data_IF_933683520778
#
_entry.id   IF_933683520778
#
_cell.length_a   1.000
_cell.length_b   1.000
_cell.length_c   1.000
_cell.angle_alpha   90.00
_cell.angle_beta   90.00
_cell.angle_gamma   90.00
#
_symmetry.space_group_name_H-M   'P 1'
#
loop_
_entity.id
_entity.type
_entity.pdbx_description
1 polymer ?
#
# COMPACT_ATOMS: atom_id res chain seq x y z
N UNK A 1 -18.25 -10.79 19.12
CA UNK A 1 -17.19 -9.31 19.40
C UNK A 1 -16.10 -9.26 18.14
N UNK A 2 -15.65 -10.28 18.08
CA UNK A 2 -14.29 -10.08 17.46
C UNK A 2 -14.61 -9.62 15.90
N UNK A 3 -15.74 -10.56 15.29
CA UNK A 3 -15.94 -10.15 13.62
C UNK A 3 -15.96 -8.75 13.34
N UNK A 4 -17.03 -8.06 14.14
CA UNK A 4 -17.13 -6.55 14.42
C UNK A 4 -16.38 -5.84 13.89
N UNK A 5 -15.12 -5.69 14.76
CA UNK A 5 -14.17 -4.77 15.49
C UNK A 5 -12.91 -5.36 13.99
N UNK A 6 -13.09 -6.36 13.33
CA UNK A 6 -12.07 -6.50 12.12
C UNK A 6 -13.06 -5.66 10.65
N UNK A 7 -14.08 -5.66 10.69
CA UNK A 7 -15.22 -5.16 10.09
C UNK A 7 -14.52 -3.37 9.98
N UNK A 8 -14.80 -3.46 11.21
CA UNK A 8 -14.43 -2.05 11.43
C UNK A 8 -13.25 -1.16 11.25
N UNK A 9 -12.12 -1.68 11.33
CA UNK A 9 -10.54 -1.54 10.81
C UNK A 9 -10.43 -1.78 9.45
N UNK A 10 -10.99 -2.75 8.98
CA UNK A 10 -11.11 -2.75 7.28
C UNK A 10 -11.68 -1.48 6.96
N UNK A 11 -13.07 -1.53 7.10
CA UNK A 11 -13.85 0.06 6.44
C UNK A 11 -12.89 1.17 6.74
N UNK A 12 -12.60 1.78 7.97
CA UNK A 12 -11.50 2.49 8.13
C UNK A 12 -10.69 2.70 7.27
N UNK A 13 -10.44 1.53 6.78
CA UNK A 13 -8.68 1.80 6.27
C UNK A 13 -8.36 1.49 5.00
N UNK A 14 -10.13 1.93 4.07
CA UNK A 14 -10.01 2.03 2.66
C UNK A 14 -10.30 3.33 2.86
N UNK A 15 -10.61 4.01 3.86
CA UNK A 15 -10.86 5.94 3.75
C UNK A 15 -9.78 6.43 3.79
N UNK A 16 -8.85 6.21 4.28
CA UNK A 16 -7.48 6.58 4.10
C UNK A 16 -7.04 7.24 2.70
N UNK A 17 -6.69 8.81 2.46
CA UNK A 17 -6.04 9.14 1.15
C UNK A 17 -5.43 10.28 1.57
N UNK A 18 -4.96 10.67 0.10
CA UNK A 18 -3.92 11.70 0.57
C UNK A 18 -4.30 12.48 1.41
N UNK A 19 -3.69 13.77 1.95
CA UNK A 19 -4.20 15.03 2.60
C UNK A 19 -3.58 15.90 1.50
N UNK A 20 -2.79 15.79 0.91
CA UNK A 20 -1.84 16.65 -0.26
C UNK A 20 -1.96 16.53 -2.19
N UNK A 21 -2.21 16.73 -2.55
CA UNK A 21 -2.31 16.61 -4.14
C UNK A 21 -0.06 16.60 -4.48
N UNK A 22 0.61 16.75 -3.78
CA UNK A 22 2.05 16.41 -3.89
C UNK A 22 2.42 15.21 -2.52
N UNK A 23 1.67 14.25 -2.63
CA UNK A 23 1.49 13.08 -1.63
C UNK A 23 2.71 12.25 -2.31
N UNK A 24 3.21 11.88 -3.66
CA UNK A 24 4.61 10.90 -4.04
C UNK A 24 5.65 11.45 -3.57
N UNK A 25 5.93 12.72 -2.71
CA UNK A 25 6.93 12.60 -2.43
C UNK A 25 7.06 13.04 -1.03
N UNK A 26 5.81 12.97 -0.12
CA UNK A 26 5.99 13.07 1.33
C UNK A 26 6.52 11.74 2.27
N UNK A 27 6.90 12.07 3.01
CA UNK A 27 7.15 10.81 4.20
C UNK A 27 5.71 10.03 4.31
N UNK A 28 5.86 9.00 4.20
CA UNK A 28 4.27 7.93 4.09
C UNK A 28 3.70 8.40 5.40
N UNK A 29 3.90 8.45 6.63
CA UNK A 29 3.49 8.79 7.25
C UNK A 29 2.90 10.45 7.71
N UNK A 30 3.14 11.36 6.65
CA UNK A 30 2.91 12.73 6.54
C UNK A 30 1.82 12.36 5.39
N UNK A 31 2.02 11.98 4.01
CA UNK A 31 0.96 12.19 2.87
C UNK A 31 -0.31 11.51 2.89
N UNK A 32 -0.44 11.38 4.09
CA UNK A 32 -2.07 10.36 4.34
C UNK A 32 -2.22 10.31 5.57
N UNK A 33 -3.93 10.18 5.62
CA UNK A 33 -4.77 10.76 7.17
C UNK A 33 -5.01 9.91 8.18
N UNK A 34 -3.66 8.56 8.15
CA UNK A 34 -3.25 7.75 8.95
C UNK A 34 -4.38 7.66 10.50
N UNK A 35 -4.52 8.86 10.91
CA UNK A 35 -5.74 8.96 12.14
C UNK A 35 -6.58 8.32 11.50
N UNK A 36 -7.47 7.90 10.65
CA UNK A 36 -8.70 7.56 9.79
C UNK A 36 -8.68 5.66 10.74
N UNK A 37 -7.33 5.39 10.82
CA UNK A 37 -7.74 3.39 11.51
C UNK A 37 -7.06 3.93 13.35
N UNK A 38 -6.69 5.54 14.01
CA UNK A 38 -5.75 5.24 14.99
C UNK A 38 -7.11 4.69 16.19
N UNK A 39 -8.74 5.02 16.29
CA UNK A 39 -9.37 4.51 16.80
C UNK A 39 -10.22 2.87 16.92
N UNK A 40 -9.02 2.63 15.85
CA UNK A 40 -9.83 0.48 15.59
C UNK A 40 -8.63 -0.05 16.37
N UNK A 41 -9.19 -1.15 16.82
CA UNK A 41 -8.33 -1.85 17.64
C UNK A 41 -7.45 -2.62 16.96
N UNK A 42 -6.15 -2.70 16.62
CA UNK A 42 -4.94 -3.75 16.27
C UNK A 42 -3.81 -3.08 17.25
N UNK A 43 -3.31 -4.62 16.89
CA UNK A 43 -2.06 -5.02 17.89
C UNK A 43 -0.74 -4.56 16.60
N UNK A 44 -0.67 -4.63 15.62
CA UNK A 44 0.56 -4.09 14.49
C UNK A 44 -0.53 -4.90 12.94
N UNK A 45 -0.50 -4.17 12.29
CA UNK A 45 -0.30 -3.86 10.88
C UNK A 45 0.72 -3.73 10.11
N UNK A 46 0.99 -4.36 8.84
CA UNK A 46 2.21 -3.99 7.84
C UNK A 46 1.72 -2.93 6.75
N UNK A 47 2.70 -2.86 6.27
CA UNK A 47 2.14 -1.50 5.49
C UNK A 47 3.33 -1.94 4.58
N UNK A 48 3.32 -1.81 2.90
CA UNK A 48 4.13 -1.89 2.05
C UNK A 48 3.94 -0.33 0.75
N UNK A 49 5.10 0.04 0.96
CA UNK A 49 4.85 1.44 -0.04
C UNK A 49 6.01 0.95 -1.19
N UNK A 50 4.93 1.34 -2.20
CA UNK A 50 5.49 1.72 -3.71
C UNK A 50 5.97 2.58 -4.30
N UNK A 51 7.51 3.15 -3.82
CA UNK A 51 7.58 4.53 -4.83
C UNK A 51 8.27 4.29 -6.28
N UNK A 52 7.49 5.27 -7.39
CA UNK A 52 8.12 5.04 -8.67
C UNK A 52 8.35 5.97 -9.69
N UNK A 53 9.58 5.81 -10.47
CA UNK A 53 9.43 6.92 -11.64
C UNK A 53 9.17 6.54 -12.43
N UNK A 54 7.89 6.03 -13.94
CA UNK A 54 7.75 5.76 -14.54
C UNK A 54 8.81 5.70 -16.01
N UNK A 55 9.40 5.57 -16.71
CA UNK A 55 10.13 5.49 -18.00
C UNK A 55 9.10 6.83 -19.05
N UNK A 56 9.66 7.45 -19.63
CA UNK A 56 8.76 8.14 -20.63
C UNK A 56 7.62 7.77 -21.22
N UNK A 57 8.82 6.27 -21.90
CA UNK A 57 7.73 5.40 -22.98
C UNK A 57 7.12 4.31 -22.42
N UNK A 58 6.74 4.07 -21.23
CA UNK A 58 6.27 3.10 -20.13
C UNK A 58 4.69 2.90 -20.62
N UNK A 59 4.55 1.42 -20.85
CA UNK A 59 3.20 0.95 -21.48
C UNK A 59 2.57 1.35 -20.41
N UNK A 60 1.74 2.16 -19.94
CA UNK A 60 0.24 2.29 -19.12
C UNK A 60 -0.64 1.24 -19.02
N UNK A 61 -0.81 0.57 -20.32
CA UNK A 61 -1.58 -0.73 -20.27
C UNK A 61 -0.95 -1.99 -19.64
N UNK A 62 -0.29 -1.82 -19.73
CA UNK A 62 0.71 -3.06 -19.69
C UNK A 62 0.77 -3.06 -17.74
N UNK A 63 1.63 -1.89 -17.37
CA UNK A 63 1.45 -1.43 -15.75
C UNK A 63 0.20 -1.64 -15.18
N UNK A 64 -1.41 -1.37 -15.75
CA UNK A 64 -1.88 -1.53 -15.15
C UNK A 64 -2.60 -2.74 -15.22
N UNK A 65 -2.83 -3.28 -16.29
CA UNK A 65 -2.58 -5.03 -16.38
C UNK A 65 -2.44 -5.97 -15.51
N UNK A 66 -1.03 -6.01 -14.93
CA UNK A 66 -0.31 -6.72 -14.31
C UNK A 66 -0.61 -5.79 -12.79
N UNK A 67 -1.01 -4.82 -12.90
CA UNK A 67 -1.56 -4.47 -11.50
C UNK A 67 -2.71 -4.73 -11.20
N UNK A 68 -3.74 -4.83 -11.92
CA UNK A 68 -4.93 -5.29 -11.74
C UNK A 68 -4.81 -7.17 -11.32
N UNK A 69 -4.12 -7.89 -12.08
CA UNK A 69 -3.34 -8.97 -11.65
C UNK A 69 -3.10 -9.31 -10.13
N UNK A 70 -2.06 -8.29 -9.79
CA UNK A 70 -1.77 -8.94 -8.91
C UNK A 70 -2.14 -7.83 -7.82
N UNK A 71 -3.18 -7.49 -8.04
CA UNK A 71 -4.55 -6.55 -7.19
C UNK A 71 -5.24 -7.82 -6.68
N UNK A 72 -5.82 -8.44 -8.01
CA UNK A 72 -6.75 -9.79 -7.62
C UNK A 72 -6.35 -11.09 -6.89
N UNK A 73 -4.86 -11.05 -6.89
CA UNK A 73 -3.99 -12.20 -6.25
C UNK A 73 -3.93 -11.83 -5.07
N UNK A 74 -3.76 -10.66 -4.27
CA UNK A 74 -3.33 -10.23 -3.19
C UNK A 74 -5.30 -10.52 -2.57
N UNK A 75 -5.81 -9.67 -2.81
CA UNK A 75 -7.43 -9.99 -2.73
C UNK A 75 -7.83 -11.72 -2.17
N UNK A 76 -7.48 -12.61 -3.47
CA UNK A 76 -7.85 -13.90 -3.17
C UNK A 76 -6.84 -14.50 -1.67
N UNK A 77 -5.67 -14.26 -1.84
CA UNK A 77 -4.58 -14.41 -0.50
C UNK A 77 -5.05 -14.42 1.09
N UNK A 78 -5.84 -13.04 1.15
CA UNK A 78 -6.41 -12.83 2.21
C UNK A 78 -5.54 -12.05 3.02
N UNK A 79 -6.11 -10.89 4.40
CA UNK A 79 -5.42 -10.05 4.76
C UNK A 79 -5.44 -8.54 4.18
N UNK A 80 -5.79 -8.25 3.44
CA UNK A 80 -5.36 -7.24 2.85
C UNK A 80 -6.35 -6.13 3.25
N UNK A 81 -5.89 -5.06 3.70
CA UNK A 81 -7.11 -4.29 4.42
C UNK A 81 -6.89 -3.28 3.26
N UNK A 82 -6.25 -2.64 2.86
CA UNK A 82 -6.52 -1.55 1.89
C UNK A 82 -5.40 -1.58 0.65
N UNK A 83 -5.58 -1.71 -0.68
CA UNK A 83 -4.80 -1.45 -2.04
C UNK A 83 -5.23 0.15 -2.39
N UNK A 84 -4.29 1.04 -2.05
CA UNK A 84 -4.34 2.71 -2.69
C UNK A 84 -3.43 2.48 -4.03
N UNK A 85 -4.46 2.70 -4.80
CA UNK A 85 -3.31 2.91 -6.41
C UNK A 85 -3.20 4.26 -6.43
N UNK A 86 -1.94 4.72 -6.29
CA UNK A 86 -2.01 6.65 -6.54
C UNK A 86 -1.80 6.86 -8.04
N UNK A 87 -2.15 8.06 -8.42
CA UNK A 87 -2.14 8.55 -9.53
C UNK A 87 -0.51 8.81 -9.71
N UNK A 88 0.25 9.08 -10.96
CA UNK A 88 1.35 10.08 -11.26
C UNK A 88 1.45 11.46 -11.60
N UNK A 89 2.26 11.83 -11.12
CA UNK A 89 2.54 13.29 -11.26
C UNK A 89 2.89 13.46 -12.35
N UNK A 90 2.99 14.94 -12.91
CA UNK A 90 3.38 15.69 -13.90
C UNK A 90 5.20 15.12 -14.54
N UNK A 91 5.67 14.47 -13.44
CA UNK A 91 7.27 14.35 -13.22
C UNK A 91 7.12 12.49 -13.69
N UNK A 92 5.80 11.77 -13.50
CA UNK A 92 5.64 10.51 -13.70
C UNK A 92 6.20 9.89 -12.57
N UNK A 93 5.94 10.10 -11.47
CA UNK A 93 6.44 9.61 -10.12
C UNK A 93 4.78 9.07 -9.60
N UNK A 94 5.11 8.37 -8.94
CA UNK A 94 3.48 7.39 -8.36
C UNK A 94 4.24 7.11 -6.78
N UNK A 95 3.34 7.09 -6.08
CA UNK A 95 3.23 6.55 -4.84
C UNK A 95 1.82 5.54 -4.54
N UNK A 96 2.13 4.35 -4.56
CA UNK A 96 0.81 3.55 -4.17
C UNK A 96 1.16 2.88 -2.70
N UNK A 97 0.44 1.89 -2.24
CA UNK A 97 0.31 1.10 -0.86
C UNK A 97 -0.31 0.06 -0.82
N UNK A 98 -0.13 -1.10 0.00
CA UNK A 98 -1.15 -2.08 0.27
C UNK A 98 -0.42 -1.85 2.15
N UNK A 99 -1.16 -2.18 2.55
CA UNK A 99 -1.87 -1.94 4.06
C UNK A 99 -2.20 -3.35 4.45
N UNK A 100 -1.74 -4.65 5.53
CA UNK A 100 -2.36 -5.48 5.71
C UNK A 100 -2.17 -6.29 7.35
N UNK A 101 -2.92 -7.29 7.65
CA UNK A 101 -3.33 -7.01 9.04
C UNK A 101 -1.78 -7.79 9.31
N UNK A 102 -0.76 -7.96 8.48
CA UNK A 102 0.32 -8.92 8.71
C UNK A 102 1.07 -9.08 8.31
N UNK A 103 2.57 -9.32 8.25
CA UNK A 103 3.62 -9.36 7.09
C UNK A 103 2.89 -10.77 6.56
N UNK A 104 2.99 -11.83 7.45
CA UNK A 104 3.00 -13.21 6.81
C UNK A 104 1.57 -13.50 6.04
N UNK A 105 0.83 -12.54 6.10
CA UNK A 105 -0.61 -12.00 5.19
C UNK A 105 0.22 -11.45 3.29
N UNK A 106 1.09 -10.19 3.84
CA UNK A 106 1.71 -9.56 2.69
C UNK A 106 2.53 -10.68 1.87
N UNK A 107 3.34 -11.40 2.55
CA UNK A 107 4.43 -12.02 2.07
C UNK A 107 3.65 -13.33 1.46
N UNK A 108 2.64 -14.26 1.41
CA UNK A 108 1.86 -15.38 0.99
C UNK A 108 1.53 -14.63 -0.03
N UNK A 109 0.67 -12.81 -0.44
CA UNK A 109 -0.18 -12.67 -1.54
C UNK A 109 1.64 -11.88 -2.29
N UNK A 110 2.42 -12.07 -1.80
CA UNK A 110 3.94 -11.29 -2.77
C UNK A 110 4.64 -12.72 -3.48
N UNK A 111 4.20 -13.94 -2.80
CA UNK A 111 4.57 -15.12 -3.18
C UNK A 111 3.94 -15.74 -4.84
N UNK A 112 2.90 -14.93 -4.82
CA UNK A 112 2.49 -15.45 -5.96
C UNK A 112 2.88 -14.95 -7.27
N UNK A 113 2.14 -16.62 -8.65
CA UNK A 113 2.67 -16.00 -9.65
C UNK A 113 2.39 -14.64 -10.46
N UNK A 114 1.13 -13.83 -10.04
CA UNK A 114 0.68 -12.46 -10.36
C UNK A 114 2.04 -11.78 -9.88
N UNK A 115 2.35 -11.52 -9.10
CA UNK A 115 2.85 -10.83 -8.18
C UNK A 115 4.33 -10.85 -9.32
N UNK A 116 5.06 -12.27 -9.13
CA UNK A 116 5.86 -12.53 -9.85
C UNK A 116 6.06 -11.76 -11.23
N UNK A 117 4.86 -12.02 -11.87
CA UNK A 117 4.70 -11.52 -13.32
C UNK A 117 5.42 -10.11 -12.95
N UNK A 118 4.14 -9.24 -12.30
CA UNK A 118 4.02 -7.78 -11.90
C UNK A 118 5.65 -7.23 -11.67
N UNK A 119 6.56 -8.37 -11.15
CA UNK A 119 7.75 -7.94 -10.49
C UNK A 119 8.65 -8.05 -11.94
N UNK A 120 8.53 -8.81 -13.12
CA UNK A 120 9.25 -9.33 -14.09
C UNK A 120 9.25 -7.91 -15.13
N UNK A 121 8.40 -7.13 -14.88
CA UNK A 121 8.56 -5.81 -15.93
C UNK A 121 8.93 -4.36 -15.27
N UNK A 122 9.03 -4.90 -13.92
CA UNK A 122 9.40 -3.43 -13.69
C UNK A 122 10.97 -3.22 -13.88
N UNK A 123 11.73 -3.58 -14.53
CA UNK A 123 13.01 -3.35 -15.02
C UNK A 123 12.89 -2.50 -16.42
N UNK A 124 11.89 -2.59 -17.26
CA UNK A 124 11.78 -1.49 -18.39
C UNK A 124 10.07 -0.96 -18.22
N UNK A 125 10.38 -0.63 -17.11
CA UNK A 125 8.88 0.29 -17.07
C UNK A 125 8.84 1.21 -16.33
N UNK A 126 10.30 1.24 -15.35
CA UNK A 126 10.64 2.04 -14.33
C UNK A 126 11.74 2.69 -14.77
N UNK A 127 12.08 4.02 -14.59
CA UNK A 127 13.56 5.00 -13.82
C UNK A 127 14.08 3.99 -12.84
N UNK A 128 12.94 4.42 -12.01
CA UNK A 128 13.19 3.49 -10.30
C UNK A 128 11.75 3.41 -9.52
N UNK A 129 11.75 2.51 -8.89
CA UNK A 129 10.94 1.73 -8.38
C UNK A 129 11.48 1.32 -6.79
N UNK A 130 11.15 1.84 -5.86
CA UNK A 130 11.66 1.24 -4.37
C UNK A 130 10.33 0.55 -3.41
N UNK A 131 10.16 -0.19 -2.62
CA UNK A 131 9.65 -1.31 -1.60
C UNK A 131 10.68 -0.46 -0.61
N UNK A 132 8.88 0.11 0.20
CA UNK A 132 9.62 0.75 1.67
C UNK A 132 8.57 -0.04 2.11
N UNK A 133 8.99 -1.28 3.85
CA UNK A 133 8.56 -1.78 4.28
C UNK A 133 8.05 -0.82 5.78
N UNK A 134 6.61 -0.98 6.40
CA UNK A 134 7.05 -0.78 7.66
C UNK A 134 6.29 -1.49 8.65
N UNK A 135 6.35 -1.39 10.06
CA UNK A 135 4.82 -2.28 10.65
C UNK A 135 4.36 -0.64 11.60
N UNK A 136 3.22 -0.99 11.50
CA UNK A 136 2.70 0.21 12.35
C UNK A 136 2.01 -0.58 13.70
N UNK A 137 2.22 0.12 14.65
CA UNK A 137 1.55 0.04 15.95
C UNK A 137 0.70 0.80 16.25
N UNK A 138 -0.64 0.87 17.13
CA UNK A 138 -1.00 2.08 17.76
C UNK A 138 -0.31 3.23 17.78
N UNK A 139 -0.95 4.72 17.87
CA UNK A 139 -0.67 5.70 18.80
C UNK A 139 -0.57 5.77 19.66
N UNK A 140 -0.16 7.13 20.25
CA UNK A 140 -0.77 7.67 21.81
C UNK A 140 -1.80 7.91 21.01
N UNK A 141 -2.71 8.21 22.30
CA UNK A 141 -4.16 8.81 22.82
C UNK A 141 -4.69 9.26 21.39
N UNK A 142 -5.24 7.80 20.95
CA UNK A 142 -5.90 7.84 18.79
C UNK A 142 -5.26 8.66 18.26
N UNK A 143 -3.83 9.24 18.86
CA UNK A 143 -3.41 9.92 17.43
C UNK A 143 -2.76 8.72 16.43
N UNK A 144 -2.38 9.29 15.26
CA UNK A 144 -1.47 8.80 14.45
C UNK A 144 -0.69 6.90 14.75
N UNK A 145 -0.71 5.98 14.01
CA UNK A 145 0.12 5.20 14.06
C UNK A 145 1.50 5.52 14.66
N UNK A 146 2.10 4.71 15.24
CA UNK A 146 3.50 4.59 15.20
C UNK A 146 3.94 3.44 14.04
N UNK A 147 4.94 4.07 13.42
CA UNK A 147 5.87 3.45 12.03
C UNK A 147 7.73 3.35 12.43
N UNK A 148 7.30 2.11 12.59
CA UNK A 148 8.70 1.66 12.25
C UNK A 148 8.66 0.91 10.91
N UNK A 149 10.09 2.01 10.38
CA UNK A 149 10.72 1.30 8.80
C UNK A 149 11.57 -0.29 8.93
N UNK A 150 11.37 -0.77 8.22
CA UNK A 150 12.16 -2.23 8.30
C UNK A 150 13.58 -2.22 6.82
#
# INVERSE_FOLDING_TARGET
MTIDLRVGLQEAAQRIHPVRPDYQYLPIELGFDWPAIADHDFDQLYLVVFRSERLPDADLDLLRWFDDLAYAEALASGGLLRYFKGDADDRRRCLSFCLWESREAALRAAGGKKHEQAASITARMYVSYDLERYELTPGDDGGRPNFRRL
#
